data_IF_940970453592
#
_entry.id   IF_940970453592
#
_cell.length_a   1.000
_cell.length_b   1.000
_cell.length_c   1.000
_cell.angle_alpha   90.00
_cell.angle_beta   90.00
_cell.angle_gamma   90.00
#
_symmetry.space_group_name_H-M   'P 1'
#
loop_
_entity.id
_entity.type
_entity.pdbx_description
1 polymer ?
#
# COMPACT_ATOMS: atom_id res chain seq x y z
N UNK A 1 2.71 5.59 15.26
CA UNK A 1 2.19 7.10 15.34
C UNK A 1 2.41 7.84 15.94
N UNK A 2 3.81 7.75 16.24
CA UNK A 2 4.53 8.78 17.63
C UNK A 2 5.60 10.08 16.93
N UNK A 3 4.83 10.77 15.38
CA UNK A 3 4.57 12.25 15.46
C UNK A 3 6.61 12.25 15.17
N UNK A 4 7.30 10.99 15.51
CA UNK A 4 8.73 10.55 15.02
C UNK A 4 9.67 11.03 13.61
N UNK A 5 10.16 12.35 13.79
CA UNK A 5 10.64 12.74 12.38
C UNK A 5 11.66 12.29 12.24
N UNK A 6 12.56 11.71 13.19
CA UNK A 6 13.79 10.86 12.29
C UNK A 6 13.65 9.70 11.80
N UNK A 7 13.00 8.50 12.52
CA UNK A 7 12.14 7.57 11.64
C UNK A 7 11.29 8.16 10.59
N UNK A 8 10.77 8.79 10.18
CA UNK A 8 9.94 9.01 9.09
C UNK A 8 11.29 9.21 8.10
N UNK A 9 12.37 10.27 8.60
CA UNK A 9 13.08 10.69 7.69
C UNK A 9 14.25 9.07 6.89
N UNK A 10 14.11 7.86 8.08
CA UNK A 10 14.72 6.53 7.74
C UNK A 10 13.50 5.81 6.99
N UNK A 11 12.34 6.17 6.92
CA UNK A 11 11.44 5.49 6.30
C UNK A 11 11.16 6.15 4.82
N UNK A 12 11.48 7.22 4.72
CA UNK A 12 11.51 8.36 3.22
C UNK A 12 13.15 7.87 2.42
N UNK A 13 14.16 7.36 3.47
CA UNK A 13 15.14 6.60 2.35
C UNK A 13 14.63 5.61 2.16
N UNK A 14 14.23 4.65 2.84
CA UNK A 14 14.27 3.31 2.14
C UNK A 14 13.03 3.26 1.32
N UNK A 15 11.72 3.97 1.12
CA UNK A 15 11.20 4.35 -0.19
C UNK A 15 11.61 4.45 -1.37
N UNK A 16 12.75 5.34 -1.24
CA UNK A 16 13.56 6.04 -2.29
C UNK A 16 14.23 4.80 -2.69
N UNK A 17 14.95 4.09 -2.02
CA UNK A 17 15.23 3.33 -2.13
C UNK A 17 14.52 1.43 -3.11
N UNK A 18 13.76 1.59 -2.44
CA UNK A 18 12.86 0.18 -3.33
C UNK A 18 12.32 0.73 -4.29
N UNK A 19 11.78 2.26 -4.86
CA UNK A 19 11.26 3.03 -5.79
C UNK A 19 12.38 2.87 -6.80
N UNK A 20 13.63 3.37 -6.73
CA UNK A 20 14.98 2.84 -7.57
C UNK A 20 14.93 1.54 -7.92
N UNK A 21 15.06 0.56 -7.10
CA UNK A 21 14.80 -0.96 -7.43
C UNK A 21 13.80 -1.21 -8.01
N UNK A 22 12.48 -0.40 -7.73
CA UNK A 22 11.67 -0.76 -8.95
C UNK A 22 11.75 -0.51 -10.12
N UNK A 23 12.38 0.82 -10.49
CA UNK A 23 12.31 1.46 -11.55
C UNK A 23 13.44 0.52 -12.28
N UNK A 24 14.54 -0.01 -11.66
CA UNK A 24 15.43 -0.71 -12.34
C UNK A 24 15.24 -2.30 -12.56
N UNK A 25 14.10 -2.94 -11.94
CA UNK A 25 13.60 -4.48 -12.29
C UNK A 25 12.70 -3.91 -13.53
N UNK A 26 11.75 -2.79 -13.66
CA UNK A 26 10.75 -2.15 -14.49
C UNK A 26 11.88 -2.07 -16.15
N UNK A 27 12.65 -1.15 -16.19
CA UNK A 27 13.77 -0.99 -17.26
C UNK A 27 14.45 -2.51 -17.68
N UNK A 28 14.98 -3.31 -16.99
CA UNK A 28 15.55 -4.13 -17.30
C UNK A 28 14.52 -5.39 -18.07
N UNK A 29 13.26 -5.41 -17.56
CA UNK A 29 12.24 -6.41 -18.16
C UNK A 29 11.55 -6.15 -19.72
N UNK A 30 11.88 -4.57 -19.24
CA UNK A 30 11.64 -4.28 -20.97
C UNK A 30 12.42 -4.06 -22.02
N UNK A 31 13.81 -4.15 -21.33
CA UNK A 31 14.84 -4.83 -21.99
C UNK A 31 14.50 -5.92 -22.69
N UNK A 32 14.64 -7.16 -22.09
CA UNK A 32 14.20 -8.38 -21.71
C UNK A 32 12.95 -8.79 -22.93
N UNK A 33 11.93 -8.09 -22.95
CA UNK A 33 10.69 -8.15 -23.48
C UNK A 33 11.41 -7.93 -25.20
N UNK A 34 11.93 -7.15 -25.01
CA UNK A 34 12.44 -6.55 -26.37
C UNK A 34 13.36 -7.49 -27.47
N UNK A 35 13.80 -8.19 -26.31
CA UNK A 35 14.97 -8.94 -26.71
C UNK A 35 14.15 -10.66 -27.09
N UNK A 36 12.84 -11.12 -26.85
CA UNK A 36 12.21 -11.71 -27.34
C UNK A 36 11.06 -11.43 -28.46
N UNK A 37 12.07 -11.79 -29.10
CA UNK A 37 11.45 -11.71 -30.21
C UNK A 37 10.04 -12.47 -30.98
N UNK A 38 10.44 -13.73 -30.18
CA UNK A 38 9.26 -14.25 -30.36
C UNK A 38 8.80 -15.22 -29.49
N UNK A 39 9.06 -14.47 -28.10
CA UNK A 39 8.20 -15.11 -27.21
C UNK A 39 6.88 -15.50 -26.57
N UNK A 40 6.50 -16.29 -26.19
CA UNK A 40 5.03 -16.27 -25.92
C UNK A 40 4.64 -15.18 -25.27
N UNK A 41 3.58 -14.59 -26.11
CA UNK A 41 2.46 -13.40 -25.93
C UNK A 41 2.47 -13.19 -24.33
N UNK A 42 1.80 -14.41 -23.62
CA UNK A 42 1.13 -14.69 -22.53
C UNK A 42 1.86 -14.35 -21.53
N UNK A 43 3.59 -15.23 -21.86
CA UNK A 43 4.57 -15.01 -20.38
C UNK A 43 4.91 -12.73 -20.52
N UNK A 44 5.02 -12.32 -21.47
CA UNK A 44 5.70 -11.12 -21.75
C UNK A 44 4.21 -10.47 -21.54
N UNK A 45 2.93 -10.64 -21.12
CA UNK A 45 1.70 -10.10 -20.51
C UNK A 45 1.44 -10.29 -19.15
N UNK A 46 2.16 -11.15 -18.45
CA UNK A 46 2.21 -11.42 -17.30
C UNK A 46 3.43 -10.72 -16.62
N UNK A 47 4.29 -10.99 -17.21
CA UNK A 47 5.61 -9.77 -16.77
C UNK A 47 5.19 -8.48 -16.84
N UNK A 48 4.59 -7.86 -17.70
CA UNK A 48 3.83 -6.61 -17.42
C UNK A 48 3.04 -6.39 -16.81
N UNK A 49 2.03 -7.13 -16.33
CA UNK A 49 0.94 -6.93 -15.11
C UNK A 49 1.78 -7.06 -14.01
N UNK A 50 3.00 -7.77 -13.57
CA UNK A 50 3.27 -8.26 -12.49
C UNK A 50 4.06 -6.88 -11.95
N UNK A 51 4.92 -6.29 -13.01
CA UNK A 51 5.79 -5.05 -12.86
C UNK A 51 5.04 -3.60 -12.81
N UNK A 52 3.70 -4.15 -13.37
CA UNK A 52 2.43 -2.74 -13.04
C UNK A 52 1.81 -2.79 -11.54
N UNK A 53 1.86 -4.09 -11.11
CA UNK A 53 1.25 -3.95 -9.55
C UNK A 53 2.57 -3.52 -8.35
N UNK A 54 2.97 -4.54 -8.57
CA UNK A 54 4.40 -4.03 -7.99
C UNK A 54 4.71 -2.18 -7.73
N UNK A 55 4.77 -1.66 -9.09
CA UNK A 55 4.81 -0.77 -8.86
C UNK A 55 3.94 0.32 -8.34
N UNK A 56 2.63 0.47 -8.18
CA UNK A 56 1.14 0.31 -7.47
C UNK A 56 1.71 0.24 -5.92
N UNK A 57 1.91 -0.44 -6.06
CA UNK A 57 2.59 -1.46 -4.63
C UNK A 57 3.36 -0.13 -3.56
N UNK A 58 4.90 0.11 -4.65
CA UNK A 58 5.35 0.97 -4.18
C UNK A 58 5.00 2.53 -4.29
N UNK A 59 4.43 2.93 -4.99
CA UNK A 59 3.97 4.21 -4.84
C UNK A 59 2.80 4.17 -3.82
N UNK A 60 2.05 3.29 -3.85
CA UNK A 60 0.85 3.76 -2.62
C UNK A 60 2.02 3.75 -1.02
N UNK A 61 2.66 3.03 -1.18
CA UNK A 61 3.98 2.91 0.00
C UNK A 61 4.12 4.66 0.29
N UNK A 62 5.41 5.05 -0.87
CA UNK A 62 5.85 6.33 -0.92
C UNK A 62 4.94 7.24 -0.94
N UNK A 63 3.73 7.11 -0.84
CA UNK A 63 2.73 8.05 -1.10
C UNK A 63 2.21 8.32 0.33
N UNK A 64 2.20 7.32 1.49
CA UNK A 64 2.08 6.94 2.81
C UNK A 64 3.05 7.95 3.51
N UNK A 65 4.15 7.63 3.07
CA UNK A 65 5.63 8.32 4.04
C UNK A 65 5.61 9.67 3.76
N UNK A 66 5.95 9.96 2.02
CA UNK A 66 5.83 11.18 2.18
C UNK A 66 5.08 12.18 2.57
N UNK A 67 3.52 11.93 2.73
CA UNK A 67 2.57 12.75 2.85
C UNK A 67 3.08 13.14 4.88
N UNK A 68 2.97 11.55 5.45
CA UNK A 68 3.07 11.63 6.74
C UNK A 68 4.63 12.53 7.05
N UNK A 69 5.30 12.38 6.62
CA UNK A 69 6.56 12.91 6.84
C UNK A 69 6.49 14.59 6.69
N UNK A 70 5.24 14.88 5.50
CA UNK A 70 5.54 16.72 4.87
C UNK A 70 4.49 17.12 6.79
N UNK A 71 3.62 16.00 6.58
CA UNK A 71 2.77 16.60 7.72
C UNK A 71 3.27 16.81 9.19
N UNK A 72 4.19 15.75 9.83
CA UNK A 72 5.09 16.50 11.00
C UNK A 72 5.99 17.02 10.51
N UNK A 73 6.71 16.80 9.60
CA UNK A 73 7.70 18.39 9.53
C UNK A 73 7.21 19.52 9.48
N UNK A 74 5.94 19.84 8.94
CA UNK A 74 5.51 21.36 9.13
C UNK A 74 4.53 21.46 10.51
N UNK A 75 4.71 20.35 11.24
CA UNK A 75 4.05 20.34 12.62
C UNK A 75 3.11 20.58 12.92
N UNK A 76 2.10 20.03 11.77
CA UNK A 76 0.64 19.72 11.96
C UNK A 76 0.44 18.87 13.31
N UNK A 77 -1.22 19.26 13.95
CA UNK A 77 -1.51 18.72 15.10
C UNK A 77 -1.61 17.02 14.23
N UNK A 78 -1.39 15.85 15.39
CA UNK A 78 -1.16 14.70 14.96
C UNK A 78 -2.14 14.33 14.60
N UNK A 79 -2.59 12.50 14.34
CA UNK A 79 -3.88 12.58 14.39
C UNK A 79 -4.38 11.75 15.84
N UNK A 80 -5.76 11.75 15.92
CA UNK A 80 -6.68 11.58 17.12
C UNK A 80 -6.50 10.29 17.48
N UNK A 81 -6.57 10.29 18.59
CA UNK A 81 -6.01 8.87 19.03
C UNK A 81 -7.22 7.90 18.74
N UNK A 82 -8.46 7.68 18.64
CA UNK A 82 -9.59 6.79 17.48
C UNK A 82 -9.43 6.96 16.18
N UNK A 83 -8.47 7.51 15.24
CA UNK A 83 -7.97 7.42 13.85
C UNK A 83 -6.75 6.71 14.25
N UNK A 84 -6.04 6.93 15.41
CA UNK A 84 -5.11 6.16 15.34
C UNK A 84 -4.99 4.34 15.72
N UNK A 85 -6.37 4.17 16.72
CA UNK A 85 -7.11 2.95 16.68
C UNK A 85 -7.65 1.80 15.54
N UNK A 86 -8.31 3.42 14.71
CA UNK A 86 -8.73 3.02 13.52
C UNK A 86 -7.77 2.53 12.28
N UNK A 87 -6.72 2.88 12.25
CA UNK A 87 -5.66 2.66 11.49
C UNK A 87 -4.19 1.95 11.80
N UNK A 88 -4.45 1.25 12.98
CA UNK A 88 -3.91 0.09 13.51
C UNK A 88 -4.31 -1.24 12.89
N UNK A 89 -5.89 -1.03 13.27
CA UNK A 89 -6.83 -2.47 12.78
C UNK A 89 -6.64 -2.76 10.82
N UNK A 90 -6.70 -1.29 10.33
CA UNK A 90 -6.04 -1.28 9.30
C UNK A 90 -5.15 -1.74 8.86
N UNK A 91 -3.82 -1.40 9.35
CA UNK A 91 -2.43 -2.17 9.33
C UNK A 91 -2.08 -3.32 9.76
N UNK A 92 -2.89 -4.27 10.59
CA UNK A 92 -3.28 -5.03 11.04
C UNK A 92 -3.28 -5.75 9.80
N UNK A 93 -4.48 -5.47 9.03
CA UNK A 93 -5.37 -6.41 7.76
C UNK A 93 -3.91 -6.37 6.42
N UNK A 94 -3.49 -5.07 6.64
CA UNK A 94 -3.03 -5.17 5.02
C UNK A 94 -1.66 -5.81 5.59
N UNK A 95 -0.93 -6.22 6.66
CA UNK A 95 -0.12 -6.76 7.24
C UNK A 95 -0.02 -8.40 7.02
N UNK A 96 -0.99 -8.31 7.32
CA UNK A 96 -1.10 -10.45 7.24
C UNK A 96 -1.70 -10.66 5.83
N UNK A 97 -2.18 -9.81 4.96
CA UNK A 97 -2.34 -9.96 3.51
C UNK A 97 -0.98 -10.01 2.88
N UNK A 98 -0.10 -9.07 3.37
CA UNK A 98 1.61 -8.80 2.45
C UNK A 98 1.97 -10.39 3.39
N UNK A 99 1.94 -10.52 4.53
CA UNK A 99 3.34 -11.77 4.80
C UNK A 99 2.24 -13.43 3.88
N UNK A 100 1.15 -13.32 3.96
CA UNK A 100 0.53 -14.27 3.35
C UNK A 100 0.77 -14.30 1.79
N UNK A 101 1.11 -13.35 1.14
CA UNK A 101 1.57 -13.20 -0.11
C UNK A 101 2.69 -13.45 -0.22
N UNK A 102 3.93 -12.88 0.74
CA UNK A 102 4.89 -12.74 0.68
C UNK A 102 5.39 -14.72 0.70
N UNK A 103 4.57 -15.24 1.46
CA UNK A 103 4.72 -16.46 1.82
C UNK A 103 4.30 -17.42 0.65
N UNK A 104 3.32 -17.11 -0.15
CA UNK A 104 2.73 -17.86 -1.55
C UNK A 104 4.28 -17.37 -2.29
N UNK A 105 4.25 -16.50 -2.66
CA UNK A 105 5.69 -16.08 -3.80
C UNK A 105 6.84 -17.06 -3.22
N UNK A 106 7.37 -17.44 -2.03
CA UNK A 106 8.60 -17.81 -1.50
C UNK A 106 8.42 -19.33 -1.73
N UNK A 107 6.73 -20.35 -1.56
CA UNK A 107 6.70 -21.81 -1.93
C UNK A 107 6.94 -21.51 -3.40
N UNK A 108 6.33 -20.24 -4.36
CA UNK A 108 6.02 -20.72 -5.78
C UNK A 108 4.54 -21.71 -5.48
N UNK A 109 3.72 -21.34 -4.68
CA UNK A 109 2.28 -22.04 -4.43
C UNK A 109 1.46 -21.04 -3.74
N UNK A 110 0.31 -20.80 -4.18
CA UNK A 110 -0.90 -19.85 -3.25
C UNK A 110 -1.28 -20.43 -2.44
N UNK A 111 -0.98 -19.75 -1.26
CA UNK A 111 -1.61 -20.70 -0.10
C UNK A 111 -2.59 -19.80 0.34
N UNK A 112 -3.63 -20.25 1.17
CA UNK A 112 -4.92 -19.50 1.04
C UNK A 112 -5.39 -18.32 0.65
N UNK A 113 -5.27 -18.85 -0.36
CA UNK A 113 -6.17 -16.99 -1.17
C UNK A 113 -7.37 -16.63 -0.70
N UNK A 114 -8.26 -17.71 -0.27
CA UNK A 114 -9.55 -17.61 0.12
C UNK A 114 -9.61 -16.64 1.26
N UNK A 115 -8.74 -16.86 2.41
CA UNK A 115 -8.38 -16.77 3.56
C UNK A 115 -7.96 -14.62 3.30
N UNK A 116 -6.99 -14.84 1.94
CA UNK A 116 -6.53 -13.36 1.84
C UNK A 116 -7.67 -12.27 1.18
N UNK A 117 -8.43 -13.11 0.32
CA UNK A 117 -9.26 -12.67 0.00
C UNK A 117 -10.88 -11.76 0.82
N UNK A 118 -10.83 -12.85 2.06
CA UNK A 118 -11.59 -12.43 3.00
C UNK A 118 -11.04 -11.26 3.87
N UNK A 119 -10.02 -11.06 4.35
CA UNK A 119 -9.29 -10.41 5.02
C UNK A 119 -9.32 -9.28 4.33
N UNK A 120 -8.99 -9.28 3.12
CA UNK A 120 -9.59 -7.81 2.04
C UNK A 120 -10.80 -7.14 2.06
N UNK A 121 -11.68 -8.18 1.93
CA UNK A 121 -13.24 -7.72 2.18
C UNK A 121 -13.48 -7.12 3.52
N UNK A 122 -12.79 -7.51 4.74
CA UNK A 122 -12.95 -7.22 5.83
C UNK A 122 -12.45 -6.15 5.96
N UNK A 123 -11.08 -6.07 6.13
CA UNK A 123 -10.31 -4.51 5.74
C UNK A 123 -11.25 -3.25 4.67
N UNK A 124 -12.08 -3.38 3.84
CA UNK A 124 -12.92 -2.72 3.02
C UNK A 124 -13.76 -2.31 3.59
N UNK A 125 -14.59 -3.55 4.67
CA UNK A 125 -15.69 -3.13 5.37
C UNK A 125 -15.44 -2.13 6.60
N UNK A 126 -14.18 -2.47 7.45
CA UNK A 126 -13.60 -1.78 8.38
C UNK A 126 -13.28 -0.12 7.74
N UNK A 127 -12.73 -0.12 6.34
CA UNK A 127 -12.35 1.51 5.48
C UNK A 127 -13.47 2.13 5.53
N UNK A 128 -14.90 1.87 4.92
CA UNK A 128 -15.62 1.82 4.75
C UNK A 128 -16.72 2.87 5.98
N UNK A 129 -16.70 2.02 7.04
CA UNK A 129 -17.20 2.58 8.43
C UNK A 129 -15.91 3.68 8.96
N UNK A 130 -14.72 3.47 8.75
CA UNK A 130 -13.85 4.56 8.98
C UNK A 130 -14.10 6.03 8.55
N UNK A 131 -14.46 5.77 7.04
CA UNK A 131 -14.78 6.67 6.28
C UNK A 131 -16.01 7.52 7.19
N UNK A 132 -16.94 6.81 7.35
CA UNK A 132 -18.19 7.54 7.55
C UNK A 132 -17.69 8.42 8.95
N UNK A 133 -17.17 7.82 10.13
CA UNK A 133 -16.68 7.98 10.96
C UNK A 133 -16.23 9.49 10.73
N UNK A 134 -15.04 9.49 9.97
CA UNK A 134 -14.54 10.69 9.63
C UNK A 134 -15.22 11.83 8.70
N UNK A 135 -15.96 11.42 8.28
CA UNK A 135 -16.97 12.32 7.96
C UNK A 135 -17.74 12.77 8.74
N UNK A 136 -18.32 12.14 9.78
CA UNK A 136 -18.72 12.70 10.83
C UNK A 136 -17.48 13.37 11.98
N UNK A 137 -17.12 13.34 12.23
CA UNK A 137 -15.50 14.25 12.56
C UNK A 137 -15.72 15.17 11.90
N UNK A 138 -15.74 15.63 10.47
CA UNK A 138 -15.17 17.07 9.68
C UNK A 138 -16.59 17.73 10.19
N UNK A 139 -17.78 17.35 10.32
CA UNK A 139 -19.18 17.67 10.44
C UNK A 139 -18.90 18.42 11.67
N UNK A 140 -18.93 17.69 12.81
CA UNK A 140 -18.88 18.51 13.89
C UNK A 140 -17.24 19.18 14.43
N UNK A 141 -16.36 19.16 13.45
CA UNK A 141 -15.48 20.29 13.68
C UNK A 141 -13.95 19.37 14.23
N UNK A 142 -14.78 18.22 14.49
CA UNK A 142 -13.52 17.47 15.72
C UNK A 142 -12.31 17.19 14.71
N UNK A 143 -12.24 17.07 13.59
CA UNK A 143 -11.11 16.76 12.46
C UNK A 143 -10.88 17.69 11.33
N UNK A 144 -9.78 18.12 11.57
CA UNK A 144 -9.38 19.08 10.83
C UNK A 144 -9.08 18.87 9.24
N UNK A 145 -9.47 19.70 8.18
CA UNK A 145 -9.14 19.12 6.91
C UNK A 145 -7.96 18.45 6.69
N UNK A 146 -7.02 19.21 6.70
CA UNK A 146 -5.38 18.36 6.20
C UNK A 146 -5.18 17.71 7.37
N UNK A 147 -5.73 17.02 7.84
CA UNK A 147 -5.97 15.78 9.15
C UNK A 147 -6.48 15.09 8.35
N UNK A 148 -7.92 15.01 7.68
CA UNK A 148 -8.63 14.31 7.07
C UNK A 148 -8.35 13.87 5.75
N UNK A 149 -7.50 14.87 4.89
CA UNK A 149 -6.32 14.24 3.88
C UNK A 149 -5.35 13.38 4.38
N UNK A 150 -4.86 13.62 5.39
CA UNK A 150 -4.03 12.51 5.62
C UNK A 150 -4.29 11.18 5.77
N UNK A 151 -5.14 11.41 6.86
CA UNK A 151 -6.27 10.14 7.49
C UNK A 151 -6.79 9.29 5.62
N UNK A 152 -7.41 10.01 5.20
CA UNK A 152 -7.93 9.17 3.98
C UNK A 152 -6.53 9.03 2.73
N UNK A 153 -5.89 9.18 2.55
CA UNK A 153 -4.69 9.18 1.69
C UNK A 153 -4.26 7.89 2.37
N UNK A 154 -3.66 7.58 3.70
CA UNK A 154 -3.32 6.21 4.60
C UNK A 154 -4.38 4.91 3.99
N UNK A 155 -6.00 4.99 4.14
CA UNK A 155 -6.62 3.94 4.52
C UNK A 155 -6.68 3.63 2.97
N UNK A 156 -7.01 4.84 2.38
CA UNK A 156 -7.11 4.62 0.77
C UNK A 156 -5.65 3.92 -0.10
N UNK A 157 -4.63 3.95 0.09
CA UNK A 157 -3.43 3.71 -0.29
C UNK A 157 -3.29 2.37 0.32
N UNK A 158 -4.07 2.27 1.94
CA UNK A 158 -3.33 0.58 2.04
C UNK A 158 -4.59 -0.16 1.66
N UNK A 159 -5.69 0.23 1.17
CA UNK A 159 -6.98 -0.86 0.69
C UNK A 159 -6.24 -1.16 -1.01
N UNK A 160 -5.36 0.34 -1.61
CA UNK A 160 -5.25 -0.20 -3.07
C UNK A 160 -3.77 -1.32 -2.92
N UNK A 161 -3.15 -1.54 -1.98
CA UNK A 161 -1.91 -1.92 -1.60
C UNK A 161 -2.40 -3.44 -1.43
N UNK A 162 -3.09 -3.49 -0.45
CA UNK A 162 -3.69 -4.82 -0.68
C UNK A 162 -5.00 -5.46 -1.69
N UNK A 163 -5.21 -5.11 -2.37
CA UNK A 163 -6.15 -5.17 -3.81
C UNK A 163 -4.89 -5.28 -4.97
N UNK A 164 -3.37 -4.96 -4.85
CA UNK A 164 -2.32 -5.34 -5.59
C UNK A 164 -2.06 -6.31 -5.21
N UNK A 165 -1.73 -7.01 -4.17
CA UNK A 165 -1.23 -7.72 -3.75
C UNK A 165 -1.58 -9.39 -4.05
N UNK A 166 -3.69 -9.14 -4.01
CA UNK A 166 -4.43 -10.53 -4.24
C UNK A 166 -4.21 -10.43 -6.16
N UNK A 167 -3.79 -9.50 -6.78
CA UNK A 167 -4.05 -9.32 -8.33
C UNK A 167 -2.84 -9.51 -8.79
N UNK A 168 -1.37 -9.73 -7.78
CA UNK A 168 -0.52 -10.35 -7.81
C UNK A 168 -0.43 -11.91 -7.87
N UNK A 169 -0.67 -12.13 -6.70
CA UNK A 169 -1.30 -13.75 -6.80
C UNK A 169 -2.13 -14.61 -7.83
N UNK A 170 -3.01 -13.49 -8.40
CA UNK A 170 -3.41 -14.10 -9.35
C UNK A 170 -3.01 -14.11 -10.59
N UNK A 171 -1.67 -14.01 -10.85
CA UNK A 171 -1.03 -13.85 -12.39
C UNK A 171 -0.22 -14.84 -12.38
N UNK A 172 -0.08 -15.49 -10.16
CA UNK A 172 1.28 -16.63 -10.34
C UNK A 172 0.62 -17.75 -10.25
#
# INVERSE_FOLDING_TARGET
FDQNIDEMKKQRKKVTQIQLWTNIIMANIFKVLRLQQKGDARISYKYAQTIRRLQKISDGHRDIVVRSYKHVGNKHKGLLDVQIEELKKIKICILDIILKAETSFNRKEIVDYQNIVDQYRYMRELADQFNQNQIERIRTDTSKTRLSILYYAIVGNCIMMSKQNIKLLEIF
#
